data_IF_603930125591
#
_entry.id   IF_603930125591
#
_cell.length_a   1.000
_cell.length_b   1.000
_cell.length_c   1.000
_cell.angle_alpha   90.00
_cell.angle_beta   90.00
_cell.angle_gamma   90.00
#
_symmetry.space_group_name_H-M   'P 1'
#
loop_
_entity.id
_entity.type
_entity.pdbx_description
1 polymer ?
#
# COMPACT_ATOMS: atom_id res chain seq x y z
N UNK A 1 3.49 -29.09 -14.14
CA UNK A 1 4.76 -28.44 -13.62
C UNK A 1 4.71 -27.07 -13.25
N UNK A 2 5.51 -26.32 -12.22
CA UNK A 2 5.91 -25.22 -11.77
C UNK A 2 6.60 -24.54 -12.73
N UNK A 3 6.16 -23.57 -13.18
CA UNK A 3 6.90 -22.65 -13.96
C UNK A 3 7.85 -21.68 -13.15
N UNK A 4 8.82 -21.31 -14.08
CA UNK A 4 9.88 -20.68 -13.55
C UNK A 4 9.35 -19.23 -13.48
N UNK A 5 9.43 -18.77 -12.26
CA UNK A 5 8.90 -17.25 -12.00
C UNK A 5 10.19 -16.00 -12.30
N UNK A 6 10.13 -15.87 -13.25
CA UNK A 6 11.27 -14.68 -13.47
C UNK A 6 11.58 -13.92 -12.88
N UNK A 7 12.47 -13.67 -12.40
CA UNK A 7 13.55 -12.13 -11.10
C UNK A 7 12.80 -10.77 -12.13
N UNK A 8 12.54 -10.66 -13.45
CA UNK A 8 12.38 -9.32 -13.80
C UNK A 8 10.27 -8.96 -14.00
N UNK A 9 9.43 -10.22 -14.22
CA UNK A 9 8.20 -10.26 -14.05
C UNK A 9 7.67 -9.99 -13.08
N UNK A 10 6.94 -8.48 -13.38
CA UNK A 10 6.16 -7.71 -12.33
C UNK A 10 5.97 -6.28 -12.74
N UNK A 11 4.42 -5.80 -12.53
CA UNK A 11 4.41 -4.62 -13.08
C UNK A 11 3.92 -3.77 -11.81
N UNK A 12 4.36 -2.33 -11.30
CA UNK A 12 4.75 -1.72 -9.97
C UNK A 12 3.97 -0.38 -10.79
N UNK A 13 2.47 -0.62 -10.20
CA UNK A 13 2.32 1.17 -9.90
C UNK A 13 1.92 1.75 -8.79
N UNK A 14 2.53 3.19 -8.50
CA UNK A 14 2.89 4.08 -7.79
C UNK A 14 1.42 4.23 -7.51
N UNK A 15 0.71 4.58 -6.51
CA UNK A 15 -0.28 5.14 -6.30
C UNK A 15 -0.35 6.56 -5.73
N UNK A 16 0.63 6.68 -5.09
CA UNK A 16 1.09 8.15 -4.42
C UNK A 16 1.05 8.02 -2.93
N UNK A 17 1.49 9.41 -2.24
CA UNK A 17 2.01 9.56 -1.19
C UNK A 17 0.93 10.32 -0.11
N UNK A 18 0.15 9.72 0.73
CA UNK A 18 -0.88 10.26 1.34
C UNK A 18 -0.49 11.41 3.04
N UNK A 19 -0.96 12.43 2.99
CA UNK A 19 -0.47 13.29 4.23
C UNK A 19 -1.48 12.66 5.76
N UNK A 20 -2.48 11.86 5.55
CA UNK A 20 -3.18 11.13 6.55
C UNK A 20 -3.38 9.88 5.90
N UNK A 21 -4.03 8.60 7.00
CA UNK A 21 -4.34 7.65 7.18
C UNK A 21 -5.66 7.48 6.15
N UNK A 22 -6.64 8.40 6.79
CA UNK A 22 -7.79 8.54 5.61
C UNK A 22 -7.86 8.68 4.33
N UNK A 23 -6.79 9.48 3.95
CA UNK A 23 -6.49 9.87 2.63
C UNK A 23 -6.10 8.75 2.02
N UNK A 24 -4.87 8.37 2.52
CA UNK A 24 -4.53 6.89 1.74
C UNK A 24 -5.59 5.65 1.55
N UNK A 25 -6.57 5.33 2.65
CA UNK A 25 -7.30 4.81 2.14
C UNK A 25 -8.63 4.69 0.92
N UNK A 26 -8.60 6.52 1.21
CA UNK A 26 -9.61 6.77 -0.26
C UNK A 26 -8.56 7.04 -0.94
N UNK A 27 -7.63 6.92 -1.55
CA UNK A 27 -6.55 6.83 -2.66
C UNK A 27 -6.50 5.10 -2.84
N UNK A 28 -6.73 4.41 -2.48
CA UNK A 28 -6.34 3.03 -2.48
C UNK A 28 -7.56 2.81 -2.91
N UNK A 29 -8.81 2.83 -2.37
CA UNK A 29 -10.17 2.65 -2.81
C UNK A 29 -10.37 2.89 -4.26
N UNK A 30 -10.18 4.13 -4.73
CA UNK A 30 -10.42 5.03 -5.88
C UNK A 30 -9.54 4.39 -6.66
N UNK A 31 -8.59 3.89 -6.90
CA UNK A 31 -7.35 3.02 -7.57
C UNK A 31 -7.96 1.63 -8.08
N UNK A 32 -8.55 0.78 -6.53
CA UNK A 32 -8.94 -0.51 -7.02
C UNK A 32 -10.62 -0.13 -7.75
N UNK A 33 -11.26 0.98 -7.48
CA UNK A 33 -12.52 1.11 -8.52
C UNK A 33 -12.20 1.13 -9.59
N UNK A 34 -11.37 2.29 -9.78
CA UNK A 34 -10.82 2.82 -11.53
C UNK A 34 -9.89 1.50 -12.00
N UNK A 35 -9.45 0.25 -11.80
CA UNK A 35 -8.59 -0.92 -12.16
C UNK A 35 -9.64 -1.81 -12.05
N UNK A 36 -10.72 -2.10 -11.32
CA UNK A 36 -11.35 -3.32 -11.33
C UNK A 36 -10.96 -4.00 -12.05
N UNK A 37 -11.71 -3.62 -13.33
CA UNK A 37 -11.76 -4.46 -14.59
C UNK A 37 -10.53 -5.26 -14.46
N UNK A 38 -9.42 -4.84 -15.25
CA UNK A 38 -7.84 -5.12 -15.52
C UNK A 38 -7.54 -6.05 -13.75
N UNK A 39 -7.74 -6.19 -12.73
CA UNK A 39 -7.42 -6.70 -11.27
C UNK A 39 -8.11 -7.99 -11.61
N UNK A 40 -9.18 -7.64 -12.25
CA UNK A 40 -10.21 -8.96 -12.29
C UNK A 40 -9.86 -9.85 -13.51
N UNK A 41 -9.58 -9.17 -14.42
CA UNK A 41 -8.92 -9.89 -15.86
C UNK A 41 -6.93 -10.56 -15.28
N UNK A 42 -6.43 -9.77 -14.24
CA UNK A 42 -5.54 -10.32 -14.41
C UNK A 42 -5.54 -11.86 -13.18
N UNK A 43 -6.67 -11.60 -12.28
CA UNK A 43 -6.57 -13.03 -11.65
C UNK A 43 -7.07 -14.32 -12.53
N UNK A 44 -8.08 -13.67 -13.51
CA UNK A 44 -8.55 -14.68 -14.17
C UNK A 44 -7.84 -15.36 -15.34
N UNK A 45 -6.22 -14.51 -15.41
CA UNK A 45 -4.84 -15.66 -16.03
C UNK A 45 -3.96 -15.66 -15.01
N UNK A 46 -4.21 -16.04 -13.38
CA UNK A 46 -3.43 -16.36 -12.53
C UNK A 46 -2.45 -15.80 -12.31
N UNK A 47 -2.58 -14.35 -12.23
CA UNK A 47 -2.17 -13.10 -12.13
C UNK A 47 -2.01 -13.05 -10.24
N UNK A 48 -1.24 -12.27 -9.51
CA UNK A 48 -1.80 -11.79 -8.03
C UNK A 48 -1.55 -10.47 -8.26
N UNK A 49 -2.03 -9.45 -8.01
CA UNK A 49 -2.20 -8.04 -7.00
C UNK A 49 -2.30 -7.75 -5.81
N UNK A 50 -0.82 -6.80 -5.41
CA UNK A 50 -0.44 -7.02 -3.96
C UNK A 50 -0.79 -5.14 -4.19
N UNK A 51 -1.70 -4.67 -3.38
CA UNK A 51 -1.20 -3.21 -2.58
C UNK A 51 -0.03 -3.37 -1.82
N UNK A 52 1.06 -2.36 -1.52
CA UNK A 52 2.19 -2.57 -0.58
C UNK A 52 1.72 -0.93 0.07
N UNK A 53 1.74 -0.85 1.35
CA UNK A 53 1.63 0.28 2.25
C UNK A 53 2.65 0.66 2.97
N UNK A 54 3.78 1.37 2.61
CA UNK A 54 4.27 2.44 3.67
C UNK A 54 3.99 3.03 4.92
N UNK A 55 4.14 2.95 5.72
CA UNK A 55 3.41 4.03 7.14
C UNK A 55 4.80 3.78 7.97
N UNK A 56 4.83 5.58 7.75
CA UNK A 56 6.01 6.06 8.67
C UNK A 56 5.56 6.20 9.93
N UNK A 57 6.42 6.19 11.07
CA UNK A 57 5.49 6.08 12.22
C UNK A 57 6.39 7.17 13.26
N UNK A 58 5.68 8.19 13.39
CA UNK A 58 6.85 9.83 14.27
C UNK A 58 7.49 8.88 15.75
N UNK A 59 8.38 9.72 15.86
CA UNK A 59 9.14 9.65 17.37
C UNK A 59 8.85 10.77 18.35
N UNK A 60 8.15 11.38 18.25
CA UNK A 60 7.69 12.20 19.00
C UNK A 60 6.40 12.81 19.98
N UNK A 61 5.52 12.37 19.92
CA UNK A 61 4.26 11.30 19.79
C UNK A 61 4.00 10.13 20.22
N UNK A 62 3.55 9.67 21.33
CA UNK A 62 3.66 8.29 22.13
C UNK A 62 2.68 7.60 20.99
N UNK A 63 1.88 8.05 19.89
CA UNK A 63 0.47 7.75 18.94
C UNK A 63 1.30 6.98 17.95
N UNK A 64 0.77 5.29 18.16
CA UNK A 64 0.32 4.49 17.43
C UNK A 64 0.30 4.71 15.46
N UNK A 65 0.38 5.59 14.52
CA UNK A 65 0.46 5.37 13.37
C UNK A 65 -0.75 4.43 13.16
N UNK A 66 -2.17 4.42 12.86
CA UNK A 66 -3.30 3.38 13.09
C UNK A 66 -3.45 3.48 11.47
N UNK A 67 -3.50 2.91 10.37
CA UNK A 67 -4.74 2.86 9.31
C UNK A 67 -5.72 1.93 9.95
N UNK A 68 -6.64 2.06 9.52
CA UNK A 68 -8.45 1.36 9.94
C UNK A 68 -8.66 1.22 8.29
N UNK A 69 -8.62 0.05 7.92
CA UNK A 69 -9.64 -0.40 6.78
C UNK A 69 -10.81 -0.63 7.25
N UNK A 70 -11.88 -0.26 6.68
CA UNK A 70 -13.50 -0.51 6.92
C UNK A 70 -13.74 -2.12 6.52
N UNK A 71 -14.75 -2.81 6.78
CA UNK A 71 -15.53 -4.16 6.46
C UNK A 71 -15.48 -3.68 4.65
N UNK A 72 -16.51 -3.02 4.42
CA UNK A 72 -16.65 -2.74 2.92
C UNK A 72 -15.44 -2.64 2.43
N UNK A 73 -14.29 -1.83 3.00
CA UNK A 73 -12.99 -1.43 1.89
C UNK A 73 -12.48 -2.98 1.96
N UNK A 74 -12.24 -3.76 2.97
CA UNK A 74 -11.64 -4.98 2.60
C UNK A 74 -12.36 -5.86 1.83
N UNK A 75 -13.89 -5.93 2.03
CA UNK A 75 -14.98 -6.47 0.36
C UNK A 75 -14.35 -6.55 -0.56
N UNK A 76 -14.10 -4.90 -0.85
CA UNK A 76 -13.77 -4.17 -2.03
C UNK A 76 -12.20 -5.18 -3.01
N UNK A 77 -11.54 -4.78 -1.53
CA UNK A 77 -9.82 -5.53 -1.90
C UNK A 77 -10.15 -6.88 -2.23
N UNK A 78 -10.93 -8.13 -1.57
CA UNK A 78 -11.18 -8.88 -1.70
C UNK A 78 -12.03 -9.53 -3.22
N UNK A 79 -12.73 -8.45 -3.66
CA UNK A 79 -13.65 -8.71 -4.82
C UNK A 79 -12.82 -8.50 -5.82
N UNK A 80 -11.76 -7.64 -5.97
CA UNK A 80 -10.96 -7.06 -7.05
C UNK A 80 -9.46 -8.38 -6.94
N UNK A 81 -9.49 -9.24 -6.38
CA UNK A 81 -8.67 -10.36 -5.76
C UNK A 81 -7.54 -9.72 -5.43
N UNK A 82 -7.19 -8.52 -4.97
CA UNK A 82 -6.19 -7.94 -4.53
C UNK A 82 -5.62 -8.44 -3.23
N UNK A 83 -4.49 -8.52 -2.67
CA UNK A 83 -3.89 -8.38 -1.49
C UNK A 83 -3.31 -7.53 -0.63
N UNK A 84 -3.47 -7.15 0.54
CA UNK A 84 -2.62 -5.76 0.87
C UNK A 84 -1.59 -6.03 2.07
N UNK A 85 -0.52 -5.55 1.82
CA UNK A 85 0.68 -5.70 2.62
C UNK A 85 0.75 -4.28 3.27
N UNK A 86 1.39 -4.59 4.38
CA UNK A 86 1.58 -2.44 5.19
C UNK A 86 2.80 -3.08 6.18
N UNK A 87 3.60 -2.39 5.87
CA UNK A 87 5.01 -2.13 6.43
C UNK A 87 4.86 -0.57 7.16
N UNK A 88 5.07 -0.69 8.56
CA UNK A 88 5.24 0.15 9.47
C UNK A 88 7.15 0.36 9.67
N UNK A 89 7.60 1.72 9.35
CA UNK A 89 8.58 2.16 9.88
C UNK A 89 8.72 3.14 10.71
N UNK A 90 9.31 3.30 11.71
CA UNK A 90 9.90 4.69 12.72
C UNK A 90 10.94 5.46 11.44
N UNK A 91 10.13 6.88 11.87
CA UNK A 91 10.72 8.01 11.21
C UNK A 91 11.96 7.72 12.16
N UNK A 92 12.97 8.23 11.29
CA UNK A 92 14.72 8.78 11.73
C UNK A 92 14.27 10.20 11.89
N UNK A 93 14.41 10.84 12.89
CA UNK A 93 14.61 12.20 12.66
C UNK A 93 15.80 12.44 11.93
N UNK A 94 16.33 12.97 10.71
CA UNK A 94 17.44 13.57 10.05
C UNK A 94 17.83 14.40 11.51
N UNK A 95 18.70 14.30 12.28
CA UNK A 95 19.13 15.27 12.80
C UNK A 95 19.73 16.20 12.34
N UNK A 96 19.29 17.11 12.66
CA UNK A 96 19.65 18.59 11.65
C UNK A 96 20.63 18.63 12.41
N UNK A 97 22.00 19.05 11.52
CA UNK A 97 23.17 18.75 11.36
C UNK A 97 23.08 20.52 12.00
N UNK A 98 23.18 20.86 13.60
CA UNK A 98 23.30 22.19 13.74
C UNK A 98 24.65 23.33 13.33
N UNK A 99 24.15 23.83 11.96
CA UNK A 99 25.13 24.84 11.59
C UNK A 99 25.68 26.01 12.87
N UNK A 100 26.55 25.68 13.66
CA UNK A 100 27.39 26.83 14.30
C UNK A 100 26.80 27.43 15.21
N UNK A 101 26.82 27.25 16.67
CA UNK A 101 26.91 28.62 17.64
C UNK A 101 27.45 27.56 18.69
#
# INVERSE_FOLDING_TARGET
MPGRVRSKSGFNLSIGDAVSAAALVKQVRGRVEDNMSALLALGGLGGVAVIDVGLTVGTSDPFTASVTLTPADLALLAKAGVELSVSAYPATEETESVPGI
#
